data_IF_385022200262
#
_entry.id   IF_385022200262
#
_cell.length_a   1.000
_cell.length_b   1.000
_cell.length_c   1.000
_cell.angle_alpha   90.00
_cell.angle_beta   90.00
_cell.angle_gamma   90.00
#
_symmetry.space_group_name_H-M   'P 1'
#
loop_
_entity.id
_entity.type
_entity.pdbx_description
1 polymer ?
#
# COMPACT_ATOMS: atom_id res chain seq x y z
N UNK A 1 -16.92 -13.55 2.07
CA UNK A 1 -17.30 -11.79 2.17
C UNK A 1 -17.04 -11.17 1.20
N UNK A 2 -18.10 -9.79 1.33
CA UNK A 2 -18.30 -8.91 -0.27
C UNK A 2 -16.61 -8.19 -0.24
N UNK A 3 -16.53 -8.72 -1.70
CA UNK A 3 -15.01 -7.93 -2.05
C UNK A 3 -14.80 -6.79 -1.97
N UNK A 4 -15.94 -5.45 -2.07
CA UNK A 4 -15.62 -4.44 -1.41
C UNK A 4 -15.51 -4.36 -0.25
N UNK A 5 -15.50 -4.73 0.84
CA UNK A 5 -15.40 -4.75 2.19
C UNK A 5 -13.80 -5.19 2.47
N UNK A 6 -13.29 -5.95 1.59
CA UNK A 6 -12.16 -6.71 1.53
C UNK A 6 -10.89 -5.43 1.15
N UNK A 7 -11.49 -5.13 0.19
CA UNK A 7 -11.13 -4.11 -0.71
C UNK A 7 -10.57 -3.11 0.30
N UNK A 8 -11.86 -2.14 0.84
CA UNK A 8 -11.91 -1.16 1.83
C UNK A 8 -11.04 -1.58 2.83
N UNK A 9 -11.19 -2.84 3.54
CA UNK A 9 -10.01 -3.48 4.64
C UNK A 9 -8.53 -2.80 4.22
N UNK A 10 -8.17 -3.39 3.12
CA UNK A 10 -6.87 -3.51 2.66
C UNK A 10 -6.13 -1.62 2.82
N UNK A 11 -7.29 -0.92 2.02
CA UNK A 11 -6.98 0.64 1.78
C UNK A 11 -6.65 1.17 3.14
N UNK A 12 -7.47 0.41 4.38
CA UNK A 12 -7.48 1.35 5.33
C UNK A 12 -6.29 0.79 6.40
N UNK A 13 -6.07 -0.55 6.02
CA UNK A 13 -4.77 -1.24 6.57
C UNK A 13 -3.92 -0.80 6.52
N UNK A 14 -3.59 -0.43 4.93
CA UNK A 14 -2.48 0.00 3.80
C UNK A 14 -1.70 1.28 4.77
N UNK A 15 -2.95 2.23 4.78
CA UNK A 15 -3.06 3.73 5.40
C UNK A 15 -2.57 3.62 6.50
N UNK A 16 -2.92 2.92 7.54
CA UNK A 16 -2.38 2.64 9.06
C UNK A 16 -0.83 2.74 8.89
N UNK A 17 -0.63 2.00 8.63
CA UNK A 17 0.90 1.16 7.98
C UNK A 17 1.71 2.58 7.54
N UNK A 18 1.15 3.06 6.39
CA UNK A 18 2.08 4.38 5.80
C UNK A 18 2.39 5.14 6.59
N UNK A 19 1.29 5.59 7.48
CA UNK A 19 1.18 6.43 8.63
C UNK A 19 2.28 6.29 9.82
N UNK A 20 1.99 4.73 10.24
CA UNK A 20 3.22 4.52 11.20
C UNK A 20 4.75 4.45 10.73
N UNK A 21 4.95 3.72 9.88
CA UNK A 21 6.16 3.75 9.11
C UNK A 21 6.75 5.20 8.70
N UNK A 22 6.34 6.10 8.35
CA UNK A 22 6.49 7.37 8.09
C UNK A 22 6.72 8.07 9.23
N UNK A 23 6.24 8.14 10.75
CA UNK A 23 6.45 8.21 11.39
C UNK A 23 7.77 7.57 12.21
N UNK A 24 7.70 6.48 12.44
CA UNK A 24 8.80 5.94 12.59
C UNK A 24 10.02 5.67 12.29
N UNK A 25 10.24 6.05 10.91
CA UNK A 25 11.31 6.72 9.71
C UNK A 25 11.77 7.77 10.27
N UNK A 26 11.12 8.60 10.52
CA UNK A 26 11.01 10.06 11.14
C UNK A 26 11.68 10.84 12.34
N UNK A 27 10.94 10.05 13.20
CA UNK A 27 10.77 10.38 14.84
C UNK A 27 12.20 9.47 15.01
N UNK A 28 11.62 8.26 14.74
CA UNK A 28 12.23 7.15 15.82
C UNK A 28 13.82 6.68 15.39
N UNK A 29 13.76 6.55 13.87
CA UNK A 29 14.59 5.78 12.99
C UNK A 29 16.02 6.82 12.73
N UNK A 30 15.50 8.26 12.76
CA UNK A 30 16.49 9.59 12.12
C UNK A 30 16.70 9.66 10.80
N UNK A 31 16.85 8.52 10.24
CA UNK A 31 17.21 7.88 8.71
C UNK A 31 17.09 8.75 7.92
N UNK A 32 17.55 9.47 7.01
CA UNK A 32 16.95 10.53 5.70
C UNK A 32 16.86 9.12 4.70
N UNK A 33 17.60 7.93 4.57
CA UNK A 33 18.01 6.59 3.56
C UNK A 33 16.61 6.08 3.97
N UNK A 34 15.99 5.94 5.26
CA UNK A 34 14.79 5.08 4.98
C UNK A 34 13.86 5.82 5.22
N UNK A 35 13.96 7.46 5.11
CA UNK A 35 12.35 9.17 5.20
C UNK A 35 12.10 8.52 3.88
N UNK A 36 13.29 8.39 2.86
CA UNK A 36 12.73 8.31 1.50
C UNK A 36 12.05 8.15 1.39
N UNK A 37 11.60 6.75 1.05
CA UNK A 37 10.89 5.76 0.32
C UNK A 37 9.56 5.93 1.26
N UNK A 38 9.62 6.27 2.28
CA UNK A 38 8.49 6.71 3.05
C UNK A 38 7.71 7.61 2.49
N UNK A 39 8.32 8.88 2.57
CA UNK A 39 7.87 10.08 1.70
C UNK A 39 7.39 10.19 0.81
N UNK A 40 7.85 9.41 -0.46
CA UNK A 40 7.53 9.12 -1.49
C UNK A 40 6.58 8.27 -1.58
N UNK A 41 6.43 7.11 -1.29
CA UNK A 41 5.13 6.25 -0.65
C UNK A 41 3.75 7.15 -0.67
N UNK A 42 4.24 7.84 0.76
CA UNK A 42 3.05 9.13 1.42
C UNK A 42 2.46 9.42 0.04
N UNK A 43 3.71 10.15 -0.72
CA UNK A 43 2.72 11.11 -1.48
C UNK A 43 2.36 10.27 -2.86
N UNK A 44 2.72 9.18 -3.03
CA UNK A 44 2.03 8.40 -4.32
C UNK A 44 0.62 8.10 -3.67
N UNK A 45 0.32 7.43 -2.37
CA UNK A 45 -0.77 7.49 -1.42
C UNK A 45 -2.09 8.79 -1.29
N UNK A 46 -1.14 9.49 -1.10
CA UNK A 46 -2.18 10.87 -1.24
C UNK A 46 -2.72 10.96 -2.50
N UNK A 47 -1.93 10.51 -4.04
CA UNK A 47 -2.25 10.70 -5.32
C UNK A 47 -3.71 10.04 -5.13
N UNK A 48 -3.25 8.62 -4.86
CA UNK A 48 -4.47 7.23 -5.14
C UNK A 48 -5.47 7.94 -4.62
N UNK A 49 -5.12 7.92 -3.16
CA UNK A 49 -7.06 8.26 -2.45
C UNK A 49 -7.93 8.69 -2.96
N UNK A 50 -8.10 9.92 -3.57
CA UNK A 50 -8.44 10.86 -4.32
C UNK A 50 -9.13 10.09 -5.99
N UNK A 51 -7.94 9.40 -6.31
CA UNK A 51 -8.12 8.33 -7.40
C UNK A 51 -8.94 7.15 -7.29
N UNK A 52 -9.33 6.95 -5.77
CA UNK A 52 -9.80 5.31 -5.32
C UNK A 52 -11.47 5.90 -5.02
N UNK A 53 -11.63 6.79 -4.27
CA UNK A 53 -12.50 6.76 -3.98
C UNK A 53 -13.45 8.25 -4.42
N UNK A 54 -12.72 9.79 -4.86
CA UNK A 54 -13.59 10.89 -4.88
C UNK A 54 -14.00 10.75 -6.79
N UNK A 55 -13.10 9.81 -7.48
CA UNK A 55 -13.26 9.76 -9.04
C UNK A 55 -14.38 9.19 -9.27
N UNK A 56 -14.82 8.35 -8.78
CA UNK A 56 -15.71 7.10 -9.19
C UNK A 56 -16.97 7.94 -8.71
N UNK A 57 -16.69 8.61 -7.89
CA UNK A 57 -18.11 9.66 -7.28
C UNK A 57 -18.78 10.46 -8.35
N UNK A 58 -17.69 11.51 -8.56
CA UNK A 58 -17.36 12.80 -9.31
C UNK A 58 -18.07 12.24 -10.60
N UNK A 59 -17.79 11.38 -11.38
CA UNK A 59 -18.05 10.29 -12.90
C UNK A 59 -19.54 10.10 -12.81
N UNK A 60 -20.27 9.81 -11.19
CA UNK A 60 -21.99 10.05 -11.65
C UNK A 60 -22.28 11.26 -12.32
N UNK A 61 -21.48 12.32 -12.61
CA UNK A 61 -22.52 13.64 -12.92
C UNK A 61 -21.57 14.02 -14.63
N UNK A 62 -19.82 13.56 -14.76
CA UNK A 62 -19.34 13.71 -15.86
C UNK A 62 -18.97 13.16 -16.85
N UNK A 63 -19.65 11.64 -16.55
CA UNK A 63 -19.44 10.81 -17.91
C UNK A 63 -17.75 10.69 -18.39
N UNK A 64 -16.47 11.36 -17.70
CA UNK A 64 -15.22 10.89 -18.07
C UNK A 64 -14.54 10.40 -17.79
N UNK A 65 -13.42 9.56 -18.59
CA UNK A 65 -12.61 8.28 -18.11
C UNK A 65 -11.51 8.40 -17.74
N UNK A 66 -10.73 9.18 -17.15
CA UNK A 66 -9.52 8.94 -17.10
C UNK A 66 -8.43 7.14 -16.69
N UNK A 67 -7.31 7.17 -16.74
CA UNK A 67 -6.39 6.40 -16.95
C UNK A 67 -6.20 5.75 -15.23
N UNK A 68 -5.95 6.40 -14.10
CA UNK A 68 -5.87 6.33 -13.02
C UNK A 68 -6.88 5.63 -12.40
N UNK A 69 -8.49 5.46 -13.01
CA UNK A 69 -9.83 5.02 -12.40
C UNK A 69 -9.96 3.88 -13.36
N UNK A 70 -9.02 2.74 -13.68
CA UNK A 70 -8.71 1.32 -14.51
C UNK A 70 -8.50 0.46 -13.27
N UNK A 71 -8.55 -0.72 -13.92
CA UNK A 71 -7.62 -1.51 -12.77
C UNK A 71 -6.60 -1.68 -12.51
N UNK A 72 -5.89 -1.31 -14.11
CA UNK A 72 -4.48 -1.13 -14.18
C UNK A 72 -3.80 0.04 -13.68
N UNK A 73 -4.64 0.88 -13.06
CA UNK A 73 -4.37 2.36 -12.39
C UNK A 73 -3.83 1.70 -10.89
N UNK A 74 -5.22 0.98 -10.28
CA UNK A 74 -4.80 0.14 -9.08
C UNK A 74 -3.47 -0.63 -9.21
N UNK A 75 -3.16 -1.65 -9.96
CA UNK A 75 -2.35 -2.40 -9.85
C UNK A 75 -1.26 -1.91 -10.07
N UNK A 76 -1.06 -0.69 -10.85
CA UNK A 76 0.23 0.05 -11.34
C UNK A 76 0.51 0.73 -9.85
N UNK A 77 -0.60 1.14 -9.20
CA UNK A 77 0.02 1.84 -7.54
C UNK A 77 -0.09 1.04 -6.75
N UNK A 78 -0.40 -0.61 -6.33
CA UNK A 78 0.01 -1.71 -5.79
C UNK A 78 1.41 -2.04 -6.15
N UNK A 79 2.16 -2.27 -7.45
CA UNK A 79 3.86 -2.59 -8.01
C UNK A 79 4.17 -1.23 -7.68
N UNK A 80 4.27 0.14 -7.56
CA UNK A 80 5.12 1.14 -7.22
C UNK A 80 5.03 0.87 -5.69
N UNK A 81 4.03 0.69 -4.51
CA UNK A 81 4.34 0.57 -3.36
C UNK A 81 5.09 -0.74 -2.93
N UNK A 82 4.72 -2.00 -3.61
CA UNK A 82 5.47 -3.05 -3.56
C UNK A 82 6.85 -2.87 -3.32
N UNK A 83 7.10 -2.28 -4.50
CA UNK A 83 8.76 -1.89 -4.86
C UNK A 83 9.15 -1.14 -3.60
N UNK A 84 8.54 -0.02 -3.37
CA UNK A 84 8.97 0.97 -2.07
C UNK A 84 9.30 0.30 -0.82
N UNK A 85 7.98 -0.67 -0.63
CA UNK A 85 8.42 -1.52 0.90
C UNK A 85 9.72 -2.67 0.43
N UNK A 86 9.51 -3.04 -0.10
CA UNK A 86 10.74 -3.95 -0.48
C UNK A 86 12.33 -3.40 -0.66
N UNK A 87 12.00 -1.95 -1.12
CA UNK A 87 13.73 -1.35 -1.07
C UNK A 87 13.61 -0.87 0.56
N UNK A 88 12.55 -0.58 1.17
CA UNK A 88 12.70 0.05 2.72
C UNK A 88 12.98 -1.00 3.37
N UNK A 89 12.93 -2.41 2.99
CA UNK A 89 13.07 -3.77 3.73
C UNK A 89 14.12 -3.87 3.29
N UNK A 90 15.05 -4.03 2.13
CA UNK A 90 16.25 -4.31 1.97
C UNK A 90 16.99 -3.45 2.48
N UNK A 91 16.68 -2.14 2.35
CA UNK A 91 17.67 -1.12 3.39
C UNK A 91 17.78 -0.94 4.90
N UNK A 92 16.85 -1.66 5.49
CA UNK A 92 16.92 -2.32 6.88
C UNK A 92 17.55 -3.32 6.65
N UNK A 93 17.53 -4.21 6.32
CA UNK A 93 17.89 -5.31 6.22
C UNK A 93 19.94 -5.09 6.15
N UNK A 94 19.82 -4.06 4.90
CA UNK A 94 21.36 -3.86 4.82
C UNK A 94 21.87 -3.13 5.85
N UNK A 95 21.62 -1.81 6.16
CA UNK A 95 21.75 -0.96 7.63
C UNK A 95 21.69 -1.65 8.77
N UNK A 96 21.16 -2.78 9.11
CA UNK A 96 21.54 -4.24 10.25
C UNK A 96 23.19 -4.84 10.13
N UNK A 97 23.18 -5.06 8.61
CA UNK A 97 24.68 -5.79 8.63
C UNK A 97 25.20 -5.04 8.38
N UNK A 98 25.40 -3.56 7.50
CA UNK A 98 27.02 -3.19 7.57
C UNK A 98 27.45 -2.25 8.41
N UNK A 99 26.88 -1.46 9.34
CA UNK A 99 27.36 -0.52 10.39
C UNK A 99 27.50 -0.48 12.08
N UNK A 100 27.03 -1.26 12.43
CA UNK A 100 26.96 -0.96 13.92
C UNK A 100 26.25 -1.88 14.75
N UNK A 101 25.60 -3.11 14.26
CA UNK A 101 25.18 -3.95 15.10
C UNK A 101 25.76 -5.49 15.53
N UNK A 102 26.84 -5.58 14.49
CA UNK A 102 27.61 -6.43 14.41
C UNK A 102 29.09 -6.28 14.86
N UNK A 103 29.16 -4.74 15.12
CA UNK A 103 30.56 -4.35 15.88
C UNK A 103 30.34 -3.44 16.39
N UNK A 104 30.69 -3.19 17.46
CA UNK A 104 30.54 -1.94 18.56
C UNK A 104 31.56 -0.84 18.34
N UNK A 105 31.94 -0.17 17.31
CA UNK A 105 32.72 0.24 17.05
C UNK A 105 32.39 0.95 15.35
N UNK A 106 32.53 2.16 14.70
CA UNK A 106 32.62 3.22 16.00
C UNK A 106 31.30 4.16 15.96
N UNK A 107 31.22 4.93 17.14
CA UNK A 107 30.66 5.69 17.90
C UNK A 107 29.01 6.32 16.77
N UNK A 108 29.28 6.38 15.56
CA UNK A 108 27.55 6.59 14.89
C UNK A 108 26.76 5.85 14.17
N UNK A 109 25.68 5.33 14.47
CA UNK A 109 25.20 3.84 14.05
C UNK A 109 24.33 4.15 12.68
N UNK A 110 24.86 5.88 12.03
CA UNK A 110 24.28 6.09 10.57
C UNK A 110 25.08 6.93 10.18
N UNK A 111 24.90 6.77 7.94
CA UNK A 111 25.69 7.37 7.48
C UNK A 111 25.93 8.73 8.07
N UNK A 112 26.91 9.37 7.32
CA UNK A 112 27.28 10.63 7.50
C UNK A 112 26.53 11.84 7.95
N UNK A 113 27.17 12.21 9.49
CA UNK A 113 26.43 13.58 10.02
C UNK A 113 25.31 14.07 9.41
N UNK A 114 25.84 14.56 8.37
CA UNK A 114 24.75 15.19 7.41
C UNK A 114 23.61 14.34 6.74
N UNK A 115 23.25 13.54 7.40
CA UNK A 115 22.15 12.62 6.53
C UNK A 115 21.17 12.20 8.03
N UNK A 116 22.07 12.63 9.06
CA UNK A 116 20.82 12.29 10.30
C UNK A 116 20.15 13.70 10.29
N UNK A 117 18.45 13.29 10.67
CA UNK A 117 17.44 14.54 10.90
C UNK A 117 17.19 14.15 12.77
N UNK A 118 17.90 14.84 13.34
CA UNK A 118 17.96 15.04 14.89
C UNK A 118 18.57 13.66 15.90
N UNK A 119 19.57 13.57 16.12
CA UNK A 119 20.50 12.31 17.08
C UNK A 119 19.74 12.27 18.06
N UNK A 120 18.43 11.10 18.07
CA UNK A 120 17.85 10.67 18.91
C UNK A 120 18.47 8.98 19.24
N UNK A 121 19.03 8.56 18.60
CA UNK A 121 19.29 7.29 18.81
C UNK A 121 20.84 7.49 18.70
N UNK A 122 21.34 7.75 20.34
CA UNK A 122 22.64 7.43 20.42
C UNK A 122 23.08 6.25 21.54
N UNK A 123 22.15 5.37 20.99
CA UNK A 123 21.76 3.74 21.72
C UNK A 123 21.76 2.33 20.23
N UNK A 124 23.00 1.84 20.37
CA UNK A 124 23.12 1.49 19.01
C UNK A 124 22.42 0.00 19.01
N UNK A 125 21.62 -0.77 20.47
CA UNK A 125 20.59 -1.73 20.37
C UNK A 125 19.28 -1.37 20.14
N UNK A 126 19.27 -0.29 20.27
CA UNK A 126 18.03 0.48 19.76
C UNK A 126 17.63 0.78 18.81
N UNK A 127 18.66 0.87 17.93
CA UNK A 127 18.81 1.35 16.50
C UNK A 127 18.16 -0.05 16.04
N UNK A 128 19.27 -0.94 16.18
CA UNK A 128 19.14 -2.53 15.69
C UNK A 128 17.84 -3.09 15.83
N UNK A 129 16.85 -2.66 17.10
CA UNK A 129 15.52 -3.57 16.86
C UNK A 129 14.80 -2.38 16.20
N UNK A 130 14.76 -1.17 15.82
CA UNK A 130 14.13 -0.60 15.01
C UNK A 130 14.45 -0.59 13.30
N UNK A 131 15.72 -0.99 12.84
CA UNK A 131 15.71 -1.67 11.90
C UNK A 131 15.30 -3.31 11.68
N UNK A 132 14.67 -3.79 12.53
CA UNK A 132 14.56 -5.24 12.26
C UNK A 132 12.95 -5.03 12.73
N UNK A 133 12.19 -4.28 13.42
CA UNK A 133 10.83 -3.47 13.17
C UNK A 133 10.29 -3.06 11.96
N UNK A 134 11.45 -2.13 11.52
CA UNK A 134 11.18 -1.55 10.23
C UNK A 134 11.40 -2.70 8.89
N UNK A 135 12.25 -3.31 9.07
CA UNK A 135 11.93 -4.79 7.87
C UNK A 135 11.00 -5.54 8.15
N UNK A 136 10.12 -5.91 9.70
CA UNK A 136 9.08 -7.01 9.84
C UNK A 136 7.98 -5.79 9.11
N UNK A 137 8.07 -5.11 9.69
CA UNK A 137 6.61 -4.24 8.86
C UNK A 137 6.53 -3.81 7.67
N UNK A 138 7.78 -3.64 6.95
CA UNK A 138 7.71 -3.48 5.18
C UNK A 138 7.53 -4.96 4.79
N UNK A 139 7.77 -6.09 5.67
CA UNK A 139 7.57 -7.45 5.14
C UNK A 139 5.89 -7.62 5.32
N UNK A 140 5.37 -7.16 6.29
CA UNK A 140 3.72 -7.17 6.50
C UNK A 140 3.04 -6.16 5.20
N UNK A 141 3.39 -5.14 5.14
CA UNK A 141 3.05 -4.33 4.54
C UNK A 141 3.49 -5.16 2.76
N UNK A 142 4.39 -5.54 2.07
CA UNK A 142 4.25 -6.34 1.33
C UNK A 142 3.85 -7.25 1.26
N UNK A 143 3.32 -8.45 2.06
CA UNK A 143 2.76 -9.35 1.89
C UNK A 143 0.85 -8.97 1.97
N UNK A 144 0.47 -7.51 2.61
CA UNK A 144 -0.66 -6.92 2.58
C UNK A 144 -0.72 -6.53 1.10
N UNK A 145 -0.36 -6.28 0.42
CA UNK A 145 0.23 -5.60 -1.31
C UNK A 145 -0.11 -6.69 -2.01
N UNK A 146 0.63 -8.00 -2.08
CA UNK A 146 0.25 -9.21 -2.26
C UNK A 146 -0.93 -9.82 -2.34
N UNK A 147 -1.25 -9.88 -1.16
CA UNK A 147 -3.40 -9.74 -1.21
C UNK A 147 -3.84 -9.27 -1.81
N UNK A 148 -3.82 -7.55 -1.86
CA UNK A 148 -4.29 -6.92 -2.42
C UNK A 148 -4.33 -7.59 -3.96
N UNK A 149 -3.11 -7.46 -4.48
CA UNK A 149 -2.83 -7.77 -5.81
C UNK A 149 -3.56 -8.90 -6.25
N UNK A 150 -3.68 -10.52 -5.76
CA UNK A 150 -4.75 -10.87 -6.07
C UNK A 150 -5.76 -11.08 -6.05
N UNK A 151 -6.48 -10.21 -4.67
CA UNK A 151 -7.80 -10.22 -5.04
C UNK A 151 -8.44 -9.17 -6.50
N UNK A 152 -7.23 -8.47 -6.90
CA UNK A 152 -7.47 -7.50 -8.29
C UNK A 152 -7.67 -7.84 -9.27
N UNK A 153 -6.75 -9.08 -9.48
CA UNK A 153 -6.68 -10.05 -10.62
C UNK A 153 -7.87 -10.84 -10.25
N UNK A 154 -7.93 -11.61 -9.30
CA UNK A 154 -9.64 -12.85 -9.01
C UNK A 154 -10.59 -11.65 -9.28
N UNK A 155 -10.99 -10.29 -9.23
CA UNK A 155 -11.95 -9.79 -9.62
C UNK A 155 -11.94 -9.50 -11.18
N UNK A 156 -10.75 -9.02 -11.81
CA UNK A 156 -10.79 -8.63 -13.43
C UNK A 156 -10.81 -9.86 -14.27
N UNK A 157 -10.49 -10.97 -13.89
CA UNK A 157 -10.54 -12.50 -13.90
C UNK A 157 -11.67 -12.69 -14.22
N UNK A 158 -12.48 -12.62 -12.99
CA UNK A 158 -13.61 -12.74 -12.99
C UNK A 158 -14.85 -12.29 -14.62
N UNK A 159 -14.60 -10.81 -13.76
CA UNK A 159 -15.01 -9.78 -15.31
C UNK A 159 -14.87 -10.20 -16.53
N UNK A 160 -13.96 -10.62 -16.70
CA UNK A 160 -13.39 -10.91 -18.19
C UNK A 160 -14.17 -12.19 -18.65
N UNK A 161 -14.48 -13.43 -17.18
CA UNK A 161 -15.03 -14.18 -18.15
C UNK A 161 -16.70 -14.26 -18.19
N UNK A 162 -17.30 -13.20 -17.38
CA UNK A 162 -18.24 -12.40 -17.87
C UNK A 162 -18.81 -11.68 -18.75
N UNK A 163 -17.52 -11.20 -19.87
CA UNK A 163 -17.98 -10.61 -20.87
C UNK A 163 -17.69 -9.00 -20.48
N UNK A 164 -17.86 -8.78 -19.15
CA UNK A 164 -18.28 -7.19 -18.40
C UNK A 164 -17.17 -6.43 -18.47
N UNK A 165 -16.00 -6.29 -19.51
CA UNK A 165 -15.13 -5.57 -19.46
C UNK A 165 -13.61 -6.30 -18.59
N UNK A 166 -12.35 -5.50 -18.13
CA UNK A 166 -11.47 -6.48 -17.61
C UNK A 166 -10.42 -5.30 -17.43
N UNK A 167 -9.19 -5.11 -17.51
CA UNK A 167 -8.51 -4.17 -16.98
C UNK A 167 -8.74 -2.68 -16.79
N UNK A 168 -9.23 -2.31 -18.26
CA UNK A 168 -9.50 -1.06 -18.93
C UNK A 168 -10.91 -0.68 -18.04
N UNK A 169 -11.84 -1.52 -17.24
CA UNK A 169 -12.74 -0.54 -16.14
C UNK A 169 -12.43 -0.71 -14.97
N UNK A 170 -13.06 0.35 -13.94
CA UNK A 170 -12.33 0.38 -12.84
C UNK A 170 -12.71 -0.53 -11.85
N UNK A 171 -12.23 -1.18 -10.38
CA UNK A 171 -12.50 -1.94 -9.85
C UNK A 171 -13.95 -1.46 -8.85
N UNK A 172 -13.85 -0.80 -8.58
CA UNK A 172 -15.07 -0.19 -7.54
C UNK A 172 -16.38 -0.39 -8.84
N UNK A 173 -16.84 0.03 -9.64
CA UNK A 173 -17.44 -0.66 -10.85
C UNK A 173 -18.03 -1.81 -11.25
N UNK A 174 -16.95 -2.49 -11.25
CA UNK A 174 -16.91 -4.00 -11.20
C UNK A 174 -17.35 -5.18 -10.20
N UNK A 175 -17.11 -4.06 -9.23
CA UNK A 175 -17.78 -4.66 -7.92
C UNK A 175 -18.85 -4.37 -7.26
N UNK A 176 -19.57 -3.01 -7.93
CA UNK A 176 -21.04 -2.93 -7.95
C UNK A 176 -21.86 -2.95 -8.77
N UNK A 177 -21.46 -3.83 -9.74
CA UNK A 177 -22.39 -4.42 -10.99
C UNK A 177 -22.72 -5.40 -10.11
N UNK A 178 -21.48 -6.21 -9.75
CA UNK A 178 -21.43 -8.00 -9.07
C UNK A 178 -22.83 -7.92 -7.99
N UNK A 179 -23.21 -6.84 -7.44
CA UNK A 179 -23.94 -6.01 -6.08
C UNK A 179 -25.39 -6.01 -6.15
N UNK A 180 -25.23 -5.64 -7.72
CA UNK A 180 -26.76 -5.08 -8.41
C UNK A 180 -27.10 -6.06 -9.43
N UNK A 181 -25.92 -6.83 -10.02
CA UNK A 181 -26.60 -8.11 -10.72
C UNK A 181 -27.07 -9.07 -9.49
N UNK A 182 -26.60 -9.27 -8.58
CA UNK A 182 -26.89 -10.11 -7.39
C UNK A 182 -28.31 -9.65 -6.41
N UNK A 183 -28.93 -8.41 -6.74
CA UNK A 183 -29.86 -7.69 -6.12
C UNK A 183 -30.90 -8.10 -7.07
N UNK A 184 -30.68 -7.90 -8.16
CA UNK A 184 -31.77 -8.32 -9.39
C UNK A 184 -32.23 -10.09 -9.20
N UNK A 185 -31.55 -10.80 -9.11
CA UNK A 185 -31.85 -12.04 -8.95
C UNK A 185 -32.37 -12.68 -7.15
N UNK A 186 -31.61 -11.84 -6.06
CA UNK A 186 -32.56 -12.36 -5.27
C UNK A 186 -33.91 -12.00 -5.11
N UNK A 187 -34.29 -10.42 -5.44
CA UNK A 187 -35.56 -10.12 -5.29
C UNK A 187 -36.37 -10.44 -6.24
N UNK A 188 -36.39 -11.34 -7.34
CA UNK A 188 -36.99 -12.26 -8.66
C UNK A 188 -37.06 -13.56 -7.83
N UNK A 189 -36.11 -14.27 -7.26
CA UNK A 189 -36.43 -15.68 -6.38
C UNK A 189 -37.14 -15.33 -5.20
N UNK A 190 -37.31 -14.22 -4.75
CA UNK A 190 -38.21 -13.88 -3.62
C UNK A 190 -40.09 -13.88 -4.22
N UNK A 191 -39.79 -13.03 -5.65
CA UNK A 191 -41.14 -12.60 -5.98
C UNK A 191 -41.40 -14.13 -7.20
N UNK A 192 -41.16 -15.32 -6.79
CA UNK A 192 -41.61 -16.51 -7.40
C UNK A 192 -42.31 -17.89 -6.06
N UNK A 193 -41.95 -17.47 -4.74
CA UNK A 193 -42.25 -17.75 -3.50
C UNK A 193 -44.02 -17.57 -3.64
#
# INVERSE_FOLDING_TARGET
>A
MPSDGLRLGFIIAHTIYIIINTVISSVVAGSLTLFIPHIISAVIWATYIPAAFILPIIRRRTNVRTVFDRAWGEMWYIGAQLFLWLVSMGLSIAQRTSSTCERPYPTYPVESIWLQWGGIIWDTDRFCRTMVAMAVESGIQSLLLIVWMVLLVNIVSKAKREVRGGWKVGVAELLRDDKEAKGYNLERDISHV
#
